data_IF_982710913971
#
_entry.id   IF_982710913971
#
_cell.length_a   1.000
_cell.length_b   1.000
_cell.length_c   1.000
_cell.angle_alpha   90.00
_cell.angle_beta   90.00
_cell.angle_gamma   90.00
#
_symmetry.space_group_name_H-M   'P 1'
#
loop_
_entity.id
_entity.type
_entity.pdbx_description
1 polymer ?
#
# COMPACT_ATOMS: atom_id res chain seq x y z
N UNK A 1 18.02 -6.14 28.69
CA UNK A 1 17.06 -6.93 27.63
C UNK A 1 16.38 -5.64 26.51
N UNK A 2 16.86 -5.55 25.36
CA UNK A 2 16.19 -4.82 24.22
C UNK A 2 15.06 -5.36 24.08
N UNK A 3 14.45 -4.47 24.56
CA UNK A 3 12.53 -4.42 24.01
C UNK A 3 12.75 -3.90 22.45
N UNK A 4 11.92 -5.34 21.66
CA UNK A 4 11.70 -5.27 20.12
C UNK A 4 10.34 -3.99 20.44
N UNK A 5 10.28 -3.02 19.81
CA UNK A 5 9.18 -2.52 19.19
C UNK A 5 8.12 -3.15 18.33
N UNK A 6 7.13 -3.38 18.80
CA UNK A 6 6.03 -3.82 18.00
C UNK A 6 5.59 -2.94 16.79
N UNK A 7 5.32 -3.09 15.62
CA UNK A 7 5.11 -2.66 14.52
C UNK A 7 4.18 -3.23 13.47
N UNK A 8 3.08 -3.22 13.20
CA UNK A 8 2.49 -3.93 12.47
C UNK A 8 2.20 -3.15 11.19
N UNK A 9 2.08 -3.89 9.62
CA UNK A 9 2.44 -3.54 8.27
C UNK A 9 0.97 -4.54 7.94
N UNK A 10 0.46 -3.01 7.44
CA UNK A 10 -1.15 -3.01 7.36
C UNK A 10 -1.12 -3.26 5.70
N UNK A 11 -1.17 -4.10 5.65
CA UNK A 11 -1.25 -4.47 4.18
C UNK A 11 -1.78 -5.96 4.00
N UNK A 12 -2.56 -6.23 3.32
CA UNK A 12 -2.96 -7.62 3.11
C UNK A 12 -2.23 -8.74 1.85
N UNK A 13 -0.71 -8.36 1.48
CA UNK A 13 -0.15 -8.83 0.93
C UNK A 13 1.16 -9.47 1.52
N UNK A 14 1.28 -10.44 1.72
CA UNK A 14 2.22 -11.36 2.35
C UNK A 14 3.29 -11.07 2.05
N UNK A 15 3.66 -11.05 0.50
CA UNK A 15 4.99 -10.69 0.63
C UNK A 15 5.87 -9.58 0.67
N UNK A 16 4.69 -8.81 0.91
CA UNK A 16 5.33 -7.28 1.43
C UNK A 16 5.71 -7.42 2.62
N UNK A 17 5.11 -8.31 3.64
CA UNK A 17 5.14 -8.54 4.81
C UNK A 17 6.70 -8.91 4.99
N UNK A 18 6.85 -9.91 4.02
CA UNK A 18 8.47 -10.51 4.17
C UNK A 18 9.91 -9.73 3.67
N UNK A 19 9.26 -8.65 2.88
CA UNK A 19 10.60 -7.91 2.68
C UNK A 19 10.41 -7.22 3.18
N UNK A 20 9.23 -6.23 4.43
CA UNK A 20 9.78 -5.21 5.31
C UNK A 20 10.69 -6.08 6.40
N UNK A 21 10.00 -7.17 6.56
CA UNK A 21 10.71 -8.00 7.51
C UNK A 21 12.14 -8.48 7.67
N UNK A 22 12.71 -8.37 5.88
CA UNK A 22 14.03 -8.67 5.38
C UNK A 22 14.56 -7.57 5.91
N UNK A 23 13.99 -6.21 5.26
CA UNK A 23 14.70 -4.84 5.38
C UNK A 23 15.34 -4.30 6.53
N UNK A 24 14.08 -4.75 7.63
CA UNK A 24 14.16 -4.24 8.91
C UNK A 24 14.79 -5.10 9.69
N UNK A 25 15.70 -6.11 9.21
CA UNK A 25 16.27 -7.20 9.76
C UNK A 25 17.40 -6.60 10.85
N UNK A 26 17.59 -6.87 12.08
CA UNK A 26 18.93 -6.47 13.08
C UNK A 26 18.25 -5.17 13.59
N UNK A 27 17.69 -4.70 13.24
CA UNK A 27 17.23 -3.73 14.17
C UNK A 27 16.31 -3.88 15.37
N UNK A 28 15.68 -3.07 16.82
CA UNK A 28 14.84 -3.67 17.40
C UNK A 28 13.06 -3.79 17.45
N UNK A 29 12.98 -4.13 16.67
CA UNK A 29 11.42 -4.03 15.96
C UNK A 29 11.05 -5.30 15.80
N UNK A 30 9.43 -5.49 16.08
CA UNK A 30 9.21 -7.03 16.14
C UNK A 30 7.76 -6.57 15.30
N UNK A 31 8.46 -7.11 13.73
CA UNK A 31 6.96 -6.86 12.69
C UNK A 31 5.93 -7.98 12.86
N UNK A 32 4.90 -7.30 13.04
CA UNK A 32 3.61 -7.91 12.99
C UNK A 32 3.01 -8.06 11.56
N UNK A 33 2.09 -8.63 10.81
CA UNK A 33 0.84 -8.68 10.15
C UNK A 33 -0.43 -8.60 10.64
N UNK A 34 -1.04 -8.15 9.87
CA UNK A 34 -2.73 -7.92 10.05
C UNK A 34 -2.90 -9.43 10.41
N UNK A 35 -2.80 -10.75 9.81
CA UNK A 35 -3.00 -12.10 10.73
C UNK A 35 -2.85 -12.06 11.93
N UNK A 36 -1.58 -11.74 12.77
CA UNK A 36 -1.47 -12.40 13.94
C UNK A 36 -2.33 -11.50 14.54
N UNK A 37 -3.12 -10.63 14.48
CA UNK A 37 -4.31 -10.27 15.09
C UNK A 37 -5.81 -10.84 14.78
N UNK A 38 -5.84 -11.83 13.84
CA UNK A 38 -7.14 -11.83 13.61
C UNK A 38 -7.75 -10.75 12.25
N UNK A 39 -8.93 -10.79 12.61
CA UNK A 39 -9.85 -10.18 11.81
C UNK A 39 -10.01 -8.56 12.08
N UNK A 40 -9.76 -7.81 10.99
CA UNK A 40 -10.20 -6.10 11.09
C UNK A 40 -11.00 -5.74 10.20
N UNK A 41 -11.47 -4.61 10.84
CA UNK A 41 -12.65 -4.25 9.44
C UNK A 41 -11.83 -3.18 8.43
N UNK A 42 -12.00 -3.12 7.36
CA UNK A 42 -11.46 -2.89 6.20
C UNK A 42 -11.52 -1.27 6.08
N UNK A 43 -10.73 -0.59 6.08
CA UNK A 43 -10.88 0.90 5.76
C UNK A 43 -10.75 1.01 4.51
N UNK A 44 -11.97 1.73 4.17
CA UNK A 44 -11.65 2.26 2.54
C UNK A 44 -10.94 3.22 1.78
N UNK A 45 -10.18 2.78 1.19
CA UNK A 45 -9.36 3.46 0.05
C UNK A 45 -10.30 4.53 -0.75
N UNK A 46 -10.60 5.23 -0.03
CA UNK A 46 -11.07 6.52 -1.17
C UNK A 46 -10.57 7.83 -1.63
N UNK A 47 -9.54 7.69 -1.15
CA UNK A 47 -8.83 8.66 -0.91
C UNK A 47 -8.45 8.73 -2.73
N UNK A 48 -7.91 10.27 -3.14
CA UNK A 48 -8.09 10.37 -4.54
C UNK A 48 -6.26 10.63 -4.83
N UNK A 49 -5.44 10.59 -3.84
CA UNK A 49 -3.97 10.27 -3.81
C UNK A 49 -3.36 9.37 -2.96
N UNK A 50 -2.23 8.63 -3.12
CA UNK A 50 -1.38 7.52 -2.67
C UNK A 50 -1.34 8.00 -0.84
N UNK A 51 -1.25 9.56 -0.44
CA UNK A 51 -0.89 10.12 0.41
C UNK A 51 -2.06 9.77 1.32
N UNK A 52 -3.40 10.12 0.91
CA UNK A 52 -4.60 10.42 1.48
C UNK A 52 -4.93 8.74 2.07
N UNK A 53 -4.98 7.47 1.31
CA UNK A 53 -5.30 6.05 1.18
C UNK A 53 -4.35 5.20 1.98
N UNK A 54 -2.99 5.75 2.34
CA UNK A 54 -1.74 5.44 3.00
C UNK A 54 -1.86 5.48 4.74
N UNK A 55 -2.55 7.47 4.45
CA UNK A 55 -2.54 8.30 5.94
C UNK A 55 -3.84 7.27 6.52
N UNK A 56 -4.85 7.05 6.36
CA UNK A 56 -6.23 6.72 6.30
C UNK A 56 -5.77 5.03 6.68
N UNK A 57 -4.73 4.04 6.00
CA UNK A 57 -4.61 2.44 6.38
C UNK A 57 -3.94 2.69 7.94
N UNK A 58 -3.00 3.56 8.07
CA UNK A 58 -2.08 3.11 8.96
C UNK A 58 -2.55 3.71 10.24
N UNK A 59 -2.91 5.06 9.98
CA UNK A 59 -4.26 5.43 11.41
C UNK A 59 -5.03 4.87 11.86
N UNK A 60 -6.25 4.08 10.70
CA UNK A 60 -6.99 3.34 11.63
C UNK A 60 -6.17 1.82 11.83
N UNK A 61 -5.66 1.44 11.66
CA UNK A 61 -4.79 0.04 12.01
C UNK A 61 -4.45 0.19 13.20
N UNK A 62 -3.19 1.76 13.22
CA UNK A 62 -2.37 2.04 14.61
C UNK A 62 -3.62 1.80 15.89
N UNK A 63 -5.15 2.73 15.68
CA UNK A 63 -5.88 2.94 16.49
C UNK A 63 -6.87 1.72 16.90
N UNK A 64 -6.72 0.99 15.80
CA UNK A 64 -7.66 -0.44 16.06
C UNK A 64 -6.65 -1.27 17.18
N UNK A 65 -5.35 -1.61 16.88
CA UNK A 65 -4.79 -2.57 16.81
C UNK A 65 -3.81 -2.22 18.18
N UNK A 66 -3.96 -0.56 18.18
CA UNK A 66 -3.09 -0.40 19.89
C UNK A 66 -1.65 -0.34 19.69
N UNK A 67 -1.00 -0.38 18.61
CA UNK A 67 0.30 -0.85 17.81
C UNK A 67 0.98 0.84 17.02
N UNK A 68 2.11 0.49 16.69
CA UNK A 68 2.45 1.18 15.68
C UNK A 68 2.11 1.00 14.30
N UNK A 69 1.71 1.67 13.44
CA UNK A 69 1.62 0.58 11.95
C UNK A 69 1.93 1.76 11.14
N UNK A 70 2.37 0.61 9.54
CA UNK A 70 3.12 1.04 9.07
C UNK A 70 2.22 0.79 7.57
N UNK A 71 1.87 1.56 6.40
CA UNK A 71 0.94 1.39 5.60
C UNK A 71 1.67 1.98 4.17
N UNK A 72 2.05 0.80 3.37
CA UNK A 72 2.27 1.71 2.13
C UNK A 72 1.33 1.23 0.50
N UNK A 73 1.65 2.14 -0.75
CA UNK A 73 1.01 1.89 -1.30
C UNK A 73 1.77 2.14 -2.68
N UNK A 74 1.46 1.36 -3.73
CA UNK A 74 2.21 1.78 -5.15
C UNK A 74 1.56 1.83 -6.33
N UNK A 75 1.71 2.42 -7.12
CA UNK A 75 1.21 2.22 -8.53
C UNK A 75 1.55 2.66 -9.81
N UNK A 76 1.32 2.14 -10.46
CA UNK A 76 1.90 3.24 -12.08
C UNK A 76 1.04 3.84 -12.34
N UNK A 77 2.15 5.27 -12.96
CA UNK A 77 1.31 6.69 -13.03
C UNK A 77 2.46 6.90 -14.87
N UNK A 78 1.19 6.74 -15.46
CA UNK A 78 1.68 6.92 -16.84
C UNK A 78 1.17 8.07 -17.74
N UNK A 79 2.23 9.10 -18.19
CA UNK A 79 2.35 10.52 -18.37
C UNK A 79 1.36 11.00 -19.63
N UNK A 80 1.14 9.67 -20.49
CA UNK A 80 -0.15 9.96 -21.65
C UNK A 80 -1.39 9.88 -20.99
N UNK A 81 -1.61 9.27 -19.83
CA UNK A 81 -2.87 9.07 -19.53
C UNK A 81 -3.09 9.98 -18.27
N UNK A 82 -2.51 10.88 -18.38
CA UNK A 82 -2.73 12.19 -17.20
C UNK A 82 -2.28 11.48 -15.68
N UNK A 83 -1.42 10.49 -15.06
CA UNK A 83 -0.98 9.83 -14.29
C UNK A 83 -1.75 8.31 -13.63
N UNK A 84 -2.85 8.14 -14.49
CA UNK A 84 -3.40 6.91 -14.39
C UNK A 84 -2.69 5.86 -14.74
N UNK A 85 -2.86 4.62 -14.30
CA UNK A 85 -4.06 4.17 -13.49
C UNK A 85 -3.31 4.69 -11.95
N UNK A 86 -2.49 5.24 -11.35
CA UNK A 86 -2.35 5.65 -10.08
C UNK A 86 -2.85 4.93 -8.96
N UNK A 87 -3.33 5.40 -8.21
CA UNK A 87 -3.86 5.03 -6.93
C UNK A 87 -4.87 3.61 -7.68
N UNK A 88 -5.28 3.38 -8.68
CA UNK A 88 -6.43 2.76 -8.78
C UNK A 88 -5.81 1.36 -9.70
N UNK A 89 -4.42 1.78 -9.51
CA UNK A 89 -3.59 0.16 -10.36
C UNK A 89 -4.03 -0.95 -9.91
N UNK A 90 -4.23 -1.35 -8.74
CA UNK A 90 -5.28 -2.39 -8.27
C UNK A 90 -6.60 -3.21 -8.95
N UNK A 91 -7.03 -1.72 -9.37
CA UNK A 91 -8.60 -2.09 -9.52
C UNK A 91 -8.41 -1.50 -10.99
N UNK A 92 -7.59 -1.14 -12.08
CA UNK A 92 -7.24 -0.92 -13.09
C UNK A 92 -8.42 -1.55 -13.95
N UNK A 93 -9.02 -2.54 -14.14
CA UNK A 93 -9.34 -3.29 -15.41
C UNK A 93 -10.72 -3.96 -14.19
N UNK A 94 -11.33 -3.22 -13.17
CA UNK A 94 -12.17 -4.24 -12.32
C UNK A 94 -11.59 -4.60 -10.97
N UNK A 95 -12.50 -5.02 -9.61
CA UNK A 95 -12.22 -5.56 -8.89
C UNK A 95 -11.14 -6.36 -8.63
N UNK A 96 -11.87 -7.31 -9.43
CA UNK A 96 -11.01 -8.64 -9.71
C UNK A 96 -10.21 -8.94 -11.20
N UNK A 97 -10.16 -8.50 -11.58
CA UNK A 97 -8.67 -8.52 -12.99
C UNK A 97 -7.95 -9.01 -12.39
N UNK A 98 -7.37 -9.89 -13.11
CA UNK A 98 -6.08 -10.69 -13.04
C UNK A 98 -4.86 -9.51 -13.72
N UNK A 99 -3.65 -9.74 -13.66
CA UNK A 99 -2.71 -8.66 -13.98
C UNK A 99 -2.63 -8.73 -15.82
N UNK A 100 -3.23 -9.85 -16.34
CA UNK A 100 -3.03 -10.08 -17.76
C UNK A 100 -4.31 -8.88 -18.14
N UNK A 101 -5.59 -9.10 -17.62
CA UNK A 101 -6.26 -8.02 -17.76
C UNK A 101 -5.96 -6.71 -17.79
N UNK A 102 -5.47 -6.26 -17.03
CA UNK A 102 -4.91 -4.71 -16.40
C UNK A 102 -3.74 -4.40 -17.79
N UNK A 103 -2.98 -5.23 -17.99
CA UNK A 103 -1.81 -5.23 -19.12
C UNK A 103 -2.47 -5.22 -20.20
N UNK A 104 -3.40 -6.02 -20.74
CA UNK A 104 -4.27 -5.56 -21.98
C UNK A 104 -5.38 -4.56 -21.97
N UNK A 105 -5.57 -3.69 -20.50
CA UNK A 105 -6.19 -2.80 -20.84
C UNK A 105 -5.51 -1.34 -20.90
N UNK A 106 -4.48 -1.51 -20.32
CA UNK A 106 -3.04 -0.43 -20.68
C UNK A 106 -2.59 -0.75 -22.00
N UNK A 107 -2.34 -1.81 -22.65
CA UNK A 107 -1.70 -1.32 -23.74
C UNK A 107 -2.78 -1.29 -24.92
N UNK A 108 -4.39 -1.36 -24.70
CA UNK A 108 -5.20 -0.53 -25.71
C UNK A 108 -5.36 1.13 -25.36
N UNK A 109 -5.20 1.82 -24.02
CA UNK A 109 -5.06 2.76 -24.21
C UNK A 109 -4.04 3.61 -24.60
N UNK A 110 -2.81 3.03 -24.37
CA UNK A 110 -1.33 2.99 -25.01
C UNK A 110 -1.47 3.05 -26.33
N UNK A 111 -2.10 2.39 -27.19
CA UNK A 111 -2.08 2.33 -28.78
C UNK A 111 -2.02 3.67 -29.62
N UNK A 112 -1.01 3.66 -30.40
CA UNK A 112 -0.69 4.76 -31.06
C UNK A 112 -0.77 5.91 -30.61
N UNK A 113 -0.30 5.88 -29.12
CA UNK A 113 0.43 6.88 -28.23
C UNK A 113 2.05 7.00 -28.28
N UNK A 114 2.50 7.69 -28.62
CA UNK A 114 4.01 7.64 -28.86
C UNK A 114 5.19 8.43 -27.50
N UNK A 115 4.34 9.13 -26.94
CA UNK A 115 4.91 9.48 -25.48
C UNK A 115 4.38 8.20 -24.60
N UNK A 116 5.64 7.17 -24.09
CA UNK A 116 4.99 6.07 -23.14
C UNK A 116 5.42 6.56 -21.87
N UNK A 117 6.66 7.15 -21.15
CA UNK A 117 7.08 7.80 -20.24
C UNK A 117 6.12 6.88 -18.89
N UNK A 118 6.19 6.31 -18.03
CA UNK A 118 5.63 5.98 -16.89
C UNK A 118 6.77 5.76 -15.55
N UNK A 119 6.29 5.90 -14.66
CA UNK A 119 7.17 5.76 -13.66
C UNK A 119 6.18 4.55 -11.86
N UNK A 120 6.65 4.56 -11.38
CA UNK A 120 6.16 3.56 -9.83
C UNK A 120 6.00 4.68 -8.81
N UNK A 121 5.02 5.06 -8.72
CA UNK A 121 5.21 5.44 -7.11
C UNK A 121 4.90 4.94 -6.40
N UNK A 122 5.63 5.04 -4.95
CA UNK A 122 5.26 4.36 -3.75
C UNK A 122 5.42 5.23 -2.06
N UNK A 123 4.43 5.07 -1.46
CA UNK A 123 3.70 5.77 -0.65
C UNK A 123 3.83 5.34 0.50
N UNK A 124 5.01 5.36 1.68
CA UNK A 124 4.77 5.12 3.11
C UNK A 124 4.59 5.57 4.16
N UNK A 125 3.43 5.31 5.16
CA UNK A 125 2.75 6.00 5.90
C UNK A 125 3.28 4.96 7.21
N UNK A 126 3.59 5.99 8.45
CA UNK A 126 3.89 5.55 9.70
C UNK A 126 2.97 6.45 10.61
N UNK A 127 2.12 5.33 11.38
CA UNK A 127 0.99 6.21 12.52
C UNK A 127 1.06 5.58 13.68
N UNK A 128 0.95 6.42 14.72
CA UNK A 128 1.24 6.09 16.23
C UNK A 128 0.08 5.84 16.88
N UNK A 129 -0.35 4.91 17.53
CA UNK A 129 -1.98 4.96 18.47
C UNK A 129 -2.47 6.36 18.72
N UNK A 130 -1.74 7.23 19.66
CA UNK A 130 -1.83 8.28 20.36
C UNK A 130 -1.65 9.49 19.37
N UNK A 131 -1.20 9.61 18.61
CA UNK A 131 -0.77 10.45 17.11
C UNK A 131 -2.23 10.84 17.05
N UNK A 132 -2.50 12.12 16.86
CA UNK A 132 -3.49 12.83 15.98
C UNK A 132 -2.40 12.36 14.57
N UNK A 133 -3.04 11.72 14.58
CA UNK A 133 -2.41 11.82 13.05
C UNK A 133 -3.04 13.02 12.05
#
# INVERSE_FOLDING_TARGET
MDKEIPLVIATGNPGKVIEIKDLLNGFPIDIKSLDDFGPIPEVEEDGQTFDENEYKKASFTARVLGHPALADDSGLVVDALDGAPGVFSARYAGPDATNEQRFQKLLREMEGIGNRKAAFECVISLAVPTGPA
#
